data_IF_920219427203
#
_entry.id   IF_920219427203
#
_cell.length_a   1.000
_cell.length_b   1.000
_cell.length_c   1.000
_cell.angle_alpha   90.00
_cell.angle_beta   90.00
_cell.angle_gamma   90.00
#
_symmetry.space_group_name_H-M   'P 1'
#
loop_
_entity.id
_entity.type
_entity.pdbx_description
1 polymer ?
#
# COMPACT_ATOMS: atom_id res chain seq x y z
N UNK A 1 -1.47 -13.68 3.49
CA UNK A 1 -2.49 -13.20 2.13
C UNK A 1 -2.57 -14.39 1.03
N UNK A 2 -4.36 -14.04 0.45
CA UNK A 2 -4.49 -15.15 -0.32
C UNK A 2 -5.25 -14.06 -1.79
N UNK A 3 -5.49 -13.10 -1.60
CA UNK A 3 -6.29 -12.14 -2.43
C UNK A 3 -5.69 -10.68 -2.15
N UNK A 4 -6.16 -9.91 -3.56
CA UNK A 4 -6.34 -8.53 -3.21
C UNK A 4 -7.46 -7.82 -2.58
N UNK A 5 -8.68 -8.21 -2.01
CA UNK A 5 -9.81 -7.38 -1.07
C UNK A 5 -9.20 -7.98 0.61
N UNK A 6 -8.15 -8.92 0.79
CA UNK A 6 -7.87 -9.08 2.33
C UNK A 6 -6.41 -7.96 2.24
N UNK A 7 -5.42 -7.83 0.97
CA UNK A 7 -4.64 -6.56 1.03
C UNK A 7 -5.24 -5.23 1.52
N UNK A 8 -6.35 -5.10 0.59
CA UNK A 8 -7.28 -3.51 0.39
C UNK A 8 -7.58 -3.74 2.04
N UNK A 9 -8.24 -4.82 2.30
CA UNK A 9 -9.10 -4.36 3.88
C UNK A 9 -7.55 -4.14 5.06
N UNK A 10 -6.71 -5.12 5.21
CA UNK A 10 -5.43 -4.34 6.00
C UNK A 10 -4.93 -3.27 6.07
N UNK A 11 -4.42 -2.21 4.55
CA UNK A 11 -4.22 -1.71 4.15
C UNK A 11 -4.98 -0.57 4.43
N UNK A 12 -6.66 -0.55 4.26
CA UNK A 12 -8.09 0.61 5.34
C UNK A 12 -6.86 0.52 6.62
N UNK A 13 -7.17 -0.32 7.29
CA UNK A 13 -7.24 -0.55 8.61
C UNK A 13 -5.81 -0.41 8.79
N UNK A 14 -4.83 -0.50 8.30
CA UNK A 14 -3.50 0.10 8.61
C UNK A 14 -2.61 1.58 8.30
N UNK A 15 -3.33 2.37 7.87
CA UNK A 15 -3.58 3.60 7.19
C UNK A 15 -4.54 3.83 7.95
N UNK A 16 -5.80 3.50 8.50
CA UNK A 16 -6.70 4.43 8.71
C UNK A 16 -7.60 5.19 7.68
N UNK A 17 -7.54 4.48 6.21
CA UNK A 17 -8.32 5.15 5.39
C UNK A 17 -9.82 5.29 5.20
N UNK A 18 -10.40 6.30 4.59
CA UNK A 18 -12.02 6.34 4.31
C UNK A 18 -13.00 5.44 4.14
N UNK A 19 -14.16 5.71 4.68
CA UNK A 19 -15.01 4.61 4.44
C UNK A 19 -15.46 4.19 3.02
N UNK A 20 -15.62 4.68 2.10
CA UNK A 20 -15.69 5.08 1.02
C UNK A 20 -14.26 4.71 -0.09
N UNK A 21 -13.04 3.97 0.57
CA UNK A 21 -12.01 3.23 0.15
C UNK A 21 -12.46 2.39 -1.08
N UNK A 22 -12.17 2.88 -2.29
CA UNK A 22 -12.58 2.11 -3.53
C UNK A 22 -11.62 0.72 -3.49
N UNK A 23 -10.81 0.35 -2.88
CA UNK A 23 -10.04 -1.54 -2.61
C UNK A 23 -9.26 -1.53 -3.86
N UNK A 24 -8.65 -0.82 -4.64
CA UNK A 24 -8.19 -1.09 -5.81
C UNK A 24 -6.53 -0.25 -5.52
N UNK A 25 -5.90 0.17 -7.13
CA UNK A 25 -4.36 0.43 -6.46
C UNK A 25 -4.85 2.64 -6.78
N UNK A 26 -5.61 2.86 -7.44
CA UNK A 26 -6.20 4.32 -8.44
C UNK A 26 -6.76 5.13 -6.95
N UNK A 27 -7.57 4.16 -6.28
CA UNK A 27 -8.11 4.48 -4.55
C UNK A 27 -7.18 4.66 -3.60
N UNK A 28 -6.01 3.74 -3.76
CA UNK A 28 -5.05 3.85 -3.14
C UNK A 28 -4.07 5.05 -3.03
N UNK A 29 -3.64 5.20 -4.16
CA UNK A 29 -2.77 6.41 -4.46
C UNK A 29 -4.04 7.65 -3.90
N UNK A 30 -5.13 7.82 -4.58
CA UNK A 30 -5.46 9.41 -4.10
C UNK A 30 -5.80 9.34 -2.51
N UNK A 31 -5.96 8.33 -1.44
CA UNK A 31 -5.49 8.25 -0.32
C UNK A 31 -4.53 8.35 0.15
N UNK A 32 -2.88 8.06 -0.36
CA UNK A 32 -1.93 8.16 -0.43
C UNK A 32 -1.31 9.88 -0.55
N UNK A 33 -2.34 10.41 -1.55
CA UNK A 33 -1.68 11.90 -1.34
C UNK A 33 -2.78 12.69 -0.30
N UNK A 34 -4.11 12.29 0.11
CA UNK A 34 -4.31 12.84 1.49
C UNK A 34 -3.55 12.90 2.50
N UNK A 35 -3.22 11.52 3.35
CA UNK A 35 -3.52 11.41 4.30
C UNK A 35 -1.69 12.21 4.97
N UNK A 36 -1.79 12.52 5.76
CA UNK A 36 -0.58 13.08 6.57
C UNK A 36 -0.42 13.06 8.10
N UNK A 37 0.71 12.76 8.89
CA UNK A 37 1.57 11.91 8.33
C UNK A 37 1.88 10.75 8.11
N UNK A 38 2.80 10.11 7.43
CA UNK A 38 2.40 8.12 7.05
C UNK A 38 3.92 7.86 7.21
N UNK A 39 4.36 6.63 7.97
CA UNK A 39 5.74 5.91 8.07
C UNK A 39 5.06 4.63 7.65
N UNK A 40 5.53 4.21 6.48
CA UNK A 40 4.54 2.82 5.57
C UNK A 40 5.73 1.65 6.19
N UNK A 41 5.55 0.56 6.93
CA UNK A 41 6.84 -0.44 7.12
C UNK A 41 6.45 -1.60 6.42
N UNK A 42 6.47 -2.34 5.09
CA UNK A 42 5.77 -3.17 4.70
C UNK A 42 7.14 -4.66 5.02
N UNK A 43 6.45 -5.39 5.88
CA UNK A 43 6.96 -6.58 6.33
C UNK A 43 6.69 -7.68 5.65
N UNK A 44 7.42 -8.24 5.37
CA UNK A 44 7.54 -10.02 4.36
C UNK A 44 6.52 -9.46 3.14
N UNK A 45 7.18 -8.74 2.18
CA UNK A 45 7.05 -8.25 1.05
C UNK A 45 7.27 -9.48 0.09
N UNK A 46 7.64 -10.88 0.12
CA UNK A 46 7.74 -11.64 -0.47
C UNK A 46 6.42 -12.32 -0.54
N UNK A 47 5.20 -12.37 0.71
CA UNK A 47 3.72 -12.30 0.27
C UNK A 47 3.25 -11.65 -0.84
N UNK A 48 3.66 -10.66 -0.87
CA UNK A 48 2.85 -10.60 -2.45
C UNK A 48 3.01 -11.01 -3.70
N UNK A 49 4.47 -11.29 -4.11
CA UNK A 49 4.56 -12.21 -4.83
C UNK A 49 3.13 -13.20 -5.32
N UNK A 50 2.73 -13.80 -3.98
CA UNK A 50 1.79 -14.69 -4.24
C UNK A 50 0.63 -14.15 -4.84
N UNK A 51 0.26 -12.69 -5.49
CA UNK A 51 -0.91 -12.03 -5.91
C UNK A 51 -1.06 -12.56 -6.98
N UNK A 52 -2.07 -12.23 -7.91
CA UNK A 52 -2.00 -12.67 -9.33
C UNK A 52 -1.67 -11.21 -10.14
N UNK A 53 -1.33 -11.43 -11.50
CA UNK A 53 -0.83 -10.98 -12.37
C UNK A 53 0.05 -9.63 -12.01
N UNK A 54 0.93 -10.34 -11.03
CA UNK A 54 2.09 -9.30 -10.44
C UNK A 54 1.41 -8.31 -9.79
N UNK A 55 0.32 -8.15 -9.15
CA UNK A 55 -0.95 -6.93 -8.15
C UNK A 55 0.38 -6.93 -7.14
N UNK A 56 1.12 -7.61 -6.41
CA UNK A 56 1.95 -7.29 -5.34
C UNK A 56 3.50 -6.41 -5.95
N UNK A 57 3.88 -6.87 -7.08
CA UNK A 57 4.45 -5.70 -7.49
C UNK A 57 4.57 -4.43 -7.97
N UNK A 58 3.22 -4.33 -8.48
CA UNK A 58 2.50 -3.06 -8.82
C UNK A 58 2.04 -2.02 -7.33
N UNK A 59 1.66 -2.54 -6.20
CA UNK A 59 1.79 -1.97 -5.17
C UNK A 59 2.79 -1.69 -4.49
N UNK A 60 3.62 -2.44 -4.58
CA UNK A 60 5.06 -1.94 -4.23
C UNK A 60 5.43 -0.57 -4.84
N UNK A 61 5.90 -0.53 -6.29
CA UNK A 61 5.70 0.40 -7.14
C UNK A 61 5.20 1.87 -6.50
N UNK A 62 4.13 2.00 -6.60
CA UNK A 62 3.25 2.44 -5.79
C UNK A 62 3.14 2.87 -4.44
N UNK A 63 3.77 2.34 -4.01
CA UNK A 63 4.43 3.18 -2.30
C UNK A 63 5.39 3.24 -1.95
N UNK A 64 6.42 3.23 -3.22
CA UNK A 64 7.47 3.61 -3.54
C UNK A 64 7.54 5.00 -4.19
N UNK A 65 6.75 5.01 -4.91
CA UNK A 65 6.17 6.28 -6.20
C UNK A 65 5.83 7.42 -5.31
N UNK A 66 4.99 7.04 -3.93
CA UNK A 66 4.61 7.68 -3.18
C UNK A 66 5.48 8.48 -2.20
N UNK A 67 6.47 7.56 -1.83
CA UNK A 67 7.87 8.37 -0.80
C UNK A 67 8.73 8.98 -1.97
N UNK A 68 8.65 8.55 -2.86
CA UNK A 68 9.57 9.83 -4.33
C UNK A 68 8.87 11.13 -3.82
N UNK A 69 7.23 11.10 -4.51
CA UNK A 69 6.52 12.42 -4.80
C UNK A 69 6.14 13.03 -3.05
N UNK A 70 6.56 12.37 -1.97
CA UNK A 70 5.96 13.10 -0.42
C UNK A 70 6.96 12.80 -0.11
N UNK A 71 7.77 14.52 0.51
CA UNK A 71 8.51 14.30 1.82
C UNK A 71 8.05 13.91 3.04
N UNK A 72 6.88 13.85 3.01
CA UNK A 72 6.39 13.48 4.59
C UNK A 72 5.89 11.99 4.48
N UNK A 73 5.89 11.24 3.39
CA UNK A 73 5.98 9.80 3.02
C UNK A 73 7.08 9.05 3.53
N UNK A 74 6.52 7.95 4.57
CA UNK A 74 8.24 7.23 4.17
C UNK A 74 7.72 6.04 4.24
N UNK A 75 8.20 5.05 2.94
CA UNK A 75 7.93 3.96 2.71
C UNK A 75 9.64 2.96 2.75
N UNK A 76 9.06 1.75 3.56
CA UNK A 76 10.55 0.93 3.79
C UNK A 76 9.72 -0.35 3.34
N UNK A 77 10.58 -1.38 2.63
CA UNK A 77 10.33 -2.90 2.76
C UNK A 77 11.14 -2.98 3.78
N UNK A 78 10.65 -4.00 4.25
CA UNK A 78 12.05 -4.84 5.59
C UNK A 78 11.88 -6.68 5.70
N UNK A 79 12.85 -7.21 5.21
CA UNK A 79 12.79 -8.49 5.43
C UNK A 79 12.39 -8.88 6.56
N UNK A 80 11.68 -9.49 6.81
CA UNK A 80 11.32 -10.32 8.04
C UNK A 80 12.20 -11.69 8.58
#
# INVERSE_FOLDING_TARGET
>A
MRNKDSLHLVMKEALNLPDHYGRNLDALWDCLMEIRPAELYLRKAQLLEALPEGYGRKLIGLLEQAGEERKDFVFRQTKG
#
